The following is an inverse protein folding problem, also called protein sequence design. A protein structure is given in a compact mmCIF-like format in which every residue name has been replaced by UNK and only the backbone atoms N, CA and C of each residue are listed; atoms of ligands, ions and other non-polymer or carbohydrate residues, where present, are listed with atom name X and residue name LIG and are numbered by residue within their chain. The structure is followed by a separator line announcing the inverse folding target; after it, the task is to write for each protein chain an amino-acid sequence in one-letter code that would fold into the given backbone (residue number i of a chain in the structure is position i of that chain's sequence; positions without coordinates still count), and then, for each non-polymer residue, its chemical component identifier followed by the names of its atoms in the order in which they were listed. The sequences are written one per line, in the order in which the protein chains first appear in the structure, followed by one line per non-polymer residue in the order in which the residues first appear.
data_IF_632818303331
#
_entry.id   IF_632818303331
#
_cell.length_a   1.000
_cell.length_b   1.000
_cell.length_c   1.000
_cell.angle_alpha   90.00
_cell.angle_beta   90.00
_cell.angle_gamma   90.00
#
_symmetry.space_group_name_H-M   'P 1'
#
loop_
_entity.id
_entity.type
_entity.pdbx_description
1 polymer ?
#
# COMPACT_ATOMS: atom_id res chain seq x y z
N UNK A 1 45.36 -69.05 73.81
CA UNK A 1 44.11 -67.74 73.83
C UNK A 1 44.89 -66.71 73.03
N UNK A 2 46.30 -66.34 72.69
CA UNK A 2 46.80 -64.84 71.88
C UNK A 2 46.20 -64.58 70.46
N UNK A 3 45.65 -65.99 69.86
CA UNK A 3 45.13 -66.10 68.02
C UNK A 3 44.10 -65.56 68.14
N UNK A 4 43.13 -65.61 68.76
CA UNK A 4 41.61 -65.26 68.74
C UNK A 4 41.80 -63.36 68.63
N UNK A 5 42.35 -62.95 69.91
CA UNK A 5 42.96 -61.48 69.80
C UNK A 5 43.12 -60.97 68.65
N UNK A 6 43.95 -61.57 67.72
CA UNK A 6 44.82 -61.02 66.62
C UNK A 6 43.60 -60.69 65.61
N UNK A 7 42.75 -61.97 65.86
CA UNK A 7 41.78 -62.21 64.39
C UNK A 7 41.12 -60.91 64.83
N UNK A 8 40.63 -60.66 65.97
CA UNK A 8 39.17 -59.58 66.33
C UNK A 8 40.08 -58.24 66.20
N UNK A 9 41.51 -57.94 66.39
CA UNK A 9 41.77 -56.68 66.13
C UNK A 9 41.80 -56.79 64.36
N UNK A 10 42.47 -57.49 63.69
CA UNK A 10 42.28 -57.35 62.19
C UNK A 10 41.19 -57.10 61.55
N UNK A 11 39.74 -57.59 62.43
CA UNK A 11 38.50 -57.35 61.70
C UNK A 11 38.13 -56.22 62.12
N UNK A 12 38.60 -56.06 63.42
CA UNK A 12 37.93 -54.26 63.49
C UNK A 12 38.84 -53.20 62.65
N UNK A 13 39.89 -53.67 62.55
CA UNK A 13 40.95 -52.71 61.42
C UNK A 13 39.86 -52.68 60.04
N UNK A 14 40.13 -53.65 59.77
CA UNK A 14 39.42 -53.72 58.09
C UNK A 14 38.02 -52.85 58.20
N UNK A 15 37.09 -53.34 59.08
CA UNK A 15 35.76 -52.41 59.67
C UNK A 15 35.89 -50.95 59.47
N UNK A 16 37.18 -50.73 60.29
CA UNK A 16 37.13 -49.56 60.64
C UNK A 16 37.20 -48.64 58.76
N UNK A 17 38.25 -49.64 58.47
CA UNK A 17 38.82 -48.66 57.44
C UNK A 17 37.68 -48.85 56.28
N UNK A 18 36.70 -49.97 56.01
CA UNK A 18 35.88 -49.96 54.90
C UNK A 18 34.88 -48.67 55.43
N UNK A 19 34.55 -48.15 56.82
CA UNK A 19 33.39 -47.25 57.26
C UNK A 19 33.85 -46.12 56.99
N UNK A 20 35.55 -46.17 57.32
CA UNK A 20 35.60 -44.38 56.77
C UNK A 20 35.68 -44.24 55.07
N UNK A 21 36.03 -45.56 54.38
CA UNK A 21 36.02 -45.70 53.13
C UNK A 21 34.39 -44.94 52.58
N UNK A 22 33.33 -45.55 53.34
CA UNK A 22 31.74 -45.55 52.81
C UNK A 22 31.78 -44.15 53.20
N UNK A 23 32.26 -43.38 54.65
CA UNK A 23 32.02 -42.02 54.64
C UNK A 23 32.39 -41.04 54.23
N UNK A 24 33.55 -41.69 53.34
CA UNK A 24 34.51 -40.32 52.16
C UNK A 24 33.37 -39.79 50.93
N UNK A 25 32.92 -41.20 50.84
CA UNK A 25 32.38 -41.35 49.48
C UNK A 25 30.74 -40.85 49.35
N UNK A 26 29.91 -41.14 51.17
CA UNK A 26 29.24 -40.32 51.03
C UNK A 26 29.06 -38.65 51.18
N UNK A 27 30.13 -38.09 51.63
CA UNK A 27 30.69 -36.99 52.27
C UNK A 27 30.86 -36.39 50.33
N UNK A 28 31.70 -36.90 49.50
CA UNK A 28 32.15 -36.69 48.02
C UNK A 28 30.85 -36.08 47.24
N UNK A 29 30.01 -37.44 47.35
CA UNK A 29 28.56 -37.46 46.75
C UNK A 29 27.50 -36.27 47.02
N UNK A 30 27.66 -36.11 48.70
CA UNK A 30 26.79 -34.36 49.22
C UNK A 30 27.37 -33.58 48.61
N UNK A 31 28.45 -32.97 48.42
CA UNK A 31 29.29 -31.59 48.28
C UNK A 31 29.24 -31.43 46.30
N UNK A 32 28.39 -33.02 45.83
CA UNK A 32 28.25 -32.43 44.31
C UNK A 32 27.68 -31.48 43.85
N UNK A 33 28.00 -30.53 44.00
CA UNK A 33 27.15 -29.21 43.74
C UNK A 33 26.09 -29.40 41.98
N UNK A 34 25.40 -29.77 41.88
CA UNK A 34 24.55 -29.38 40.74
C UNK A 34 24.16 -28.58 39.91
N UNK A 35 25.16 -28.88 38.79
CA UNK A 35 25.06 -27.42 37.80
C UNK A 35 23.41 -27.22 37.75
N UNK A 36 23.03 -26.19 38.17
CA UNK A 36 21.75 -25.84 37.94
C UNK A 36 22.07 -25.27 35.88
N UNK A 37 21.47 -26.12 35.42
CA UNK A 37 21.17 -25.92 33.60
C UNK A 37 20.46 -24.61 33.88
N UNK A 38 21.11 -23.72 33.27
CA UNK A 38 20.37 -22.42 33.21
C UNK A 38 19.78 -22.51 31.42
N UNK A 39 18.61 -22.49 31.53
CA UNK A 39 17.70 -22.53 30.61
C UNK A 39 17.67 -20.97 29.65
N UNK A 40 18.90 -21.14 28.79
CA UNK A 40 18.57 -20.20 27.60
C UNK A 40 16.95 -19.79 27.19
N UNK A 41 16.64 -18.64 27.63
CA UNK A 41 15.24 -18.29 26.99
C UNK A 41 15.60 -17.54 25.74
N UNK A 42 15.27 -18.49 24.71
CA UNK A 42 15.89 -17.82 23.44
C UNK A 42 14.73 -16.63 23.14
N UNK A 43 15.17 -15.34 23.34
CA UNK A 43 14.37 -13.81 23.24
C UNK A 43 14.03 -13.74 21.74
N UNK A 44 12.98 -13.78 21.43
CA UNK A 44 12.61 -13.48 20.15
C UNK A 44 12.69 -12.06 19.40
N UNK A 45 13.23 -12.16 17.94
CA UNK A 45 13.53 -11.00 17.66
C UNK A 45 12.23 -9.79 17.69
N UNK A 46 12.85 -8.48 18.88
CA UNK A 46 11.84 -7.61 18.51
C UNK A 46 11.78 -6.83 16.92
N UNK A 47 10.35 -7.08 16.48
CA UNK A 47 9.64 -6.45 15.25
C UNK A 47 9.19 -5.61 15.45
N UNK A 48 8.79 -4.06 15.14
CA UNK A 48 7.96 -3.46 14.70
C UNK A 48 6.99 -4.10 13.49
N UNK A 49 5.93 -3.65 13.98
CA UNK A 49 4.26 -3.86 13.12
C UNK A 49 3.83 -3.16 13.21
N UNK A 50 2.95 -2.82 11.84
CA UNK A 50 1.98 -1.91 11.74
C UNK A 50 0.31 -2.53 11.02
N UNK A 51 -0.53 -2.54 11.54
CA UNK A 51 -1.90 -2.96 11.13
C UNK A 51 -2.33 -2.29 10.01
N UNK A 52 -2.79 -2.81 8.84
CA UNK A 52 -3.24 -2.45 7.58
C UNK A 52 -4.52 -2.82 8.04
N UNK A 53 -5.50 -2.01 7.25
CA UNK A 53 -7.06 -1.98 6.85
C UNK A 53 -7.18 -1.93 5.74
N UNK A 54 -8.00 -2.81 4.82
CA UNK A 54 -8.15 -2.46 3.33
C UNK A 54 -9.29 -1.65 3.50
N UNK A 55 -9.04 -0.79 2.83
CA UNK A 55 -9.89 0.73 2.08
C UNK A 55 -10.30 0.66 0.68
N UNK A 56 -11.16 0.94 0.83
CA UNK A 56 -11.67 1.57 -0.66
C UNK A 56 -11.73 3.08 -0.91
N UNK A 57 -10.50 3.20 -2.12
CA UNK A 57 -10.38 4.75 -2.13
C UNK A 57 -10.57 5.19 -3.48
N UNK A 58 -11.34 5.87 -3.61
CA UNK A 58 -11.59 6.73 -4.91
C UNK A 58 -10.47 7.72 -5.71
N UNK A 59 -9.86 7.26 -6.96
CA UNK A 59 -9.01 8.47 -7.29
C UNK A 59 -9.24 8.83 -8.50
N UNK A 60 -9.60 10.00 -7.97
CA UNK A 60 -10.41 10.55 -9.63
C UNK A 60 -9.44 10.96 -10.31
N UNK A 61 -9.17 10.53 -11.43
CA UNK A 61 -8.76 10.79 -12.88
C UNK A 61 -8.73 11.97 -13.42
N UNK A 62 -8.36 12.95 -13.80
CA UNK A 62 -8.38 14.02 -14.47
C UNK A 62 -7.60 14.16 -15.87
N UNK A 63 -9.04 13.87 -16.45
CA UNK A 63 -8.19 14.16 -18.57
C UNK A 63 -8.51 15.61 -19.02
N UNK A 64 -7.64 15.89 -19.82
CA UNK A 64 -7.53 17.17 -20.88
C UNK A 64 -7.44 16.97 -21.95
N UNK A 65 -8.41 17.96 -22.66
CA UNK A 65 -8.48 17.71 -24.09
C UNK A 65 -8.96 19.59 -24.88
N UNK A 66 -8.98 19.29 -26.17
CA UNK A 66 -9.68 20.62 -26.65
C UNK A 66 -11.11 20.55 -27.20
N UNK A 67 -11.70 21.86 -26.77
CA UNK A 67 -13.47 21.85 -26.85
C UNK A 67 -13.09 22.11 -28.24
N UNK A 68 -14.54 21.58 -28.97
CA UNK A 68 -14.63 21.93 -30.81
C UNK A 68 -15.99 22.12 -30.92
N UNK A 69 -16.52 23.30 -31.67
CA UNK A 69 -17.79 23.39 -32.02
C UNK A 69 -18.46 22.36 -32.56
N UNK A 70 -19.79 22.51 -32.29
CA UNK A 70 -20.55 20.70 -32.56
C UNK A 70 -21.35 21.04 -34.04
N UNK A 71 -20.90 22.38 -34.55
CA UNK A 71 -21.67 22.91 -35.87
C UNK A 71 -20.84 23.89 -36.01
N UNK A 72 -20.11 23.79 -37.34
CA UNK A 72 -19.77 25.40 -38.20
C UNK A 72 -20.32 25.54 -39.32
N UNK A 73 -20.49 26.14 -39.67
CA UNK A 73 -21.18 26.70 -41.08
C UNK A 73 -20.02 28.02 -41.75
N UNK A 74 -19.86 27.52 -43.52
CA UNK A 74 -19.45 28.80 -43.91
C UNK A 74 -20.93 29.57 -44.80
N UNK A 75 -20.87 30.84 -44.32
CA UNK A 75 -22.10 31.56 -44.74
C UNK A 75 -21.57 31.95 -45.87
N UNK A 76 -22.04 31.19 -46.99
CA UNK A 76 -21.99 31.96 -48.90
C UNK A 76 -23.31 32.30 -49.39
N UNK A 77 -23.34 33.33 -50.24
CA UNK A 77 -24.65 33.93 -50.87
C UNK A 77 -24.90 32.67 -51.70
N UNK A 78 -26.15 32.56 -51.83
CA UNK A 78 -26.29 31.58 -53.25
C UNK A 78 -26.57 32.19 -54.65
N UNK A 79 -26.85 33.49 -54.56
CA UNK A 79 -26.81 34.34 -56.22
C UNK A 79 -25.82 35.34 -55.87
N UNK A 80 -25.44 35.48 -57.06
CA UNK A 80 -24.60 37.25 -57.36
C UNK A 80 -25.43 38.38 -57.50
N UNK A 81 -24.79 39.21 -56.90
CA UNK A 81 -25.45 40.60 -56.43
C UNK A 81 -24.98 41.61 -55.68
N UNK A 82 -25.48 42.84 -55.67
CA UNK A 82 -25.12 43.69 -54.79
C UNK A 82 -25.34 44.06 -53.25
N UNK A 83 -24.74 43.87 -51.96
CA UNK A 83 -25.52 43.71 -50.78
C UNK A 83 -25.97 45.27 -50.79
N UNK A 84 -27.17 45.86 -50.02
CA UNK A 84 -27.90 46.54 -49.46
C UNK A 84 -28.15 47.20 -48.81
N UNK A 85 -28.34 45.88 -47.93
CA UNK A 85 -28.18 45.69 -46.01
C UNK A 85 -27.41 44.77 -45.38
N UNK A 86 -26.92 45.20 -44.26
CA UNK A 86 -26.30 43.77 -43.15
C UNK A 86 -26.94 43.98 -42.43
N UNK A 87 -27.19 42.83 -41.33
CA UNK A 87 -27.78 43.11 -39.79
C UNK A 87 -26.41 43.68 -39.22
N UNK A 88 -27.32 44.46 -38.08
CA UNK A 88 -26.33 44.59 -36.66
C UNK A 88 -26.32 43.38 -35.80
N UNK A 89 -26.53 42.37 -36.30
CA UNK A 89 -26.20 41.43 -35.45
C UNK A 89 -24.80 40.13 -36.42
N UNK A 90 -24.95 40.60 -37.37
CA UNK A 90 -23.63 40.34 -37.99
C UNK A 90 -22.40 40.92 -37.66
N UNK A 91 -22.42 40.14 -36.66
CA UNK A 91 -20.77 40.66 -36.20
C UNK A 91 -19.77 39.84 -35.17
N UNK A 92 -18.64 40.24 -34.94
CA UNK A 92 -17.72 38.78 -34.42
C UNK A 92 -18.04 38.91 -33.02
N UNK A 93 -18.99 37.70 -33.30
CA UNK A 93 -19.21 37.29 -31.56
C UNK A 93 -21.18 37.21 -31.28
N UNK A 94 -21.89 38.05 -32.71
CA UNK A 94 -22.79 38.05 -32.65
C UNK A 94 -23.62 36.51 -32.63
N UNK A 95 -25.27 36.84 -31.91
CA UNK A 95 -25.49 36.02 -31.86
C UNK A 95 -26.92 35.64 -33.03
N UNK A 96 -27.17 34.64 -33.65
CA UNK A 96 -28.71 35.10 -34.51
C UNK A 96 -29.27 33.63 -34.51
N UNK A 97 -30.29 33.66 -35.14
CA UNK A 97 -31.48 31.83 -35.12
C UNK A 97 -31.66 31.86 -35.99
N UNK A 98 -32.25 30.50 -36.14
CA UNK A 98 -32.72 29.95 -37.74
C UNK A 98 -33.43 31.15 -38.38
N UNK A 99 -33.54 31.70 -39.56
CA UNK A 99 -34.19 32.35 -40.26
C UNK A 99 -34.20 33.56 -40.29
N UNK A 100 -33.40 34.04 -39.43
CA UNK A 100 -32.87 35.96 -38.95
C UNK A 100 -31.93 35.89 -40.50
N UNK A 101 -32.51 37.64 -40.99
CA UNK A 101 -32.13 37.79 -41.70
C UNK A 101 -30.41 38.75 -41.40
N UNK A 102 -29.54 37.96 -42.14
CA UNK A 102 -27.97 38.08 -41.76
C UNK A 102 -27.49 39.65 -42.61
N UNK A 103 -28.05 39.25 -44.54
CA UNK A 103 -27.91 40.12 -45.25
C UNK A 103 -28.66 39.93 -46.70
N UNK A 104 -29.00 41.43 -47.05
CA UNK A 104 -29.55 41.33 -48.49
C UNK A 104 -29.03 41.77 -49.52
N UNK A 105 -29.08 40.95 -50.47
CA UNK A 105 -28.87 41.08 -51.91
C UNK A 105 -29.88 41.50 -52.63
N UNK A 106 -29.58 42.82 -53.47
CA UNK A 106 -30.46 43.76 -54.30
C UNK A 106 -31.38 43.20 -55.46
N UNK A 107 -32.83 42.53 -54.88
CA UNK A 107 -33.17 41.91 -55.38
C UNK A 107 -33.64 42.26 -57.33
N UNK A 108 -33.74 43.35 -57.49
CA UNK A 108 -34.00 44.09 -58.77
C UNK A 108 -33.92 43.11 -59.76
N UNK A 109 -32.63 41.88 -60.18
CA UNK A 109 -32.23 41.71 -61.17
C UNK A 109 -32.92 40.26 -60.99
N UNK A 110 -33.58 39.91 -59.89
CA UNK A 110 -34.44 38.73 -59.65
C UNK A 110 -35.88 38.57 -59.94
N UNK A 111 -36.30 40.23 -59.26
CA UNK A 111 -37.60 40.67 -59.44
C UNK A 111 -37.91 40.48 -61.20
N UNK A 112 -37.16 40.75 -61.68
CA UNK A 112 -37.27 41.29 -63.33
C UNK A 112 -37.07 39.79 -63.89
N UNK A 113 -36.33 38.83 -63.68
CA UNK A 113 -36.33 37.76 -64.42
C UNK A 113 -37.56 36.34 -63.88
N UNK A 114 -38.14 36.93 -63.06
CA UNK A 114 -39.20 35.80 -62.69
C UNK A 114 -40.50 36.94 -62.92
N UNK A 115 -40.45 37.36 -63.68
CA UNK A 115 -41.84 38.22 -64.43
C UNK A 115 -41.87 37.61 -66.18
#
# INVERSE_FOLDING_TARGET
MKKRYKIIIQIVLVVSFIICGIGGCVMLRASRKSLSRVEVTRSDPLARVIVVEAKNIFIPIQGHGTVRPLHEIKLVPQVAGKITMISSQLVDGGTYKKGDLLAQIDPADYDIAVT
#
